data_IF_906316802060
#
_entry.id   IF_906316802060
#
_cell.length_a   1.000
_cell.length_b   1.000
_cell.length_c   1.000
_cell.angle_alpha   90.00
_cell.angle_beta   90.00
_cell.angle_gamma   90.00
#
_symmetry.space_group_name_H-M   'P 1'
#
loop_
_entity.id
_entity.type
_entity.pdbx_description
1 polymer ?
#
# COMPACT_ATOMS: atom_id res chain seq x y z
N UNK A 1 -6.70 -60.64 25.58
CA UNK A 1 -6.62 -59.76 24.67
C UNK A 1 -7.30 -58.54 24.65
N UNK A 2 -6.84 -57.46 24.04
CA UNK A 2 -7.26 -56.14 24.06
C UNK A 2 -6.44 -55.32 23.59
N UNK A 3 -5.77 -55.60 22.38
CA UNK A 3 -5.05 -54.77 21.36
C UNK A 3 -6.22 -53.48 21.29
N UNK A 4 -5.96 -52.47 21.27
CA UNK A 4 -6.19 -51.06 20.88
C UNK A 4 -5.85 -49.70 21.64
N UNK A 5 -4.55 -49.42 21.83
CA UNK A 5 -4.26 -48.69 21.20
C UNK A 5 -3.77 -48.44 19.62
N UNK A 6 -4.11 -47.50 19.32
CA UNK A 6 -3.29 -46.18 19.25
C UNK A 6 -4.01 -44.88 18.15
N UNK A 7 -5.39 -45.46 17.57
CA UNK A 7 -5.95 -43.93 16.56
C UNK A 7 -6.26 -42.62 16.74
N UNK A 8 -6.97 -42.96 18.47
CA UNK A 8 -7.40 -41.26 18.42
C UNK A 8 -5.86 -40.36 18.91
N UNK A 9 -4.49 -40.72 19.05
CA UNK A 9 -3.88 -39.64 19.33
C UNK A 9 -3.01 -39.44 18.05
N UNK A 10 -3.07 -40.32 17.18
CA UNK A 10 -2.73 -39.99 15.60
C UNK A 10 -3.14 -39.01 14.92
N UNK A 11 -4.26 -39.10 15.24
CA UNK A 11 -5.73 -37.97 14.61
C UNK A 11 -5.73 -36.45 15.39
N UNK A 12 -5.56 -36.70 16.46
CA UNK A 12 -5.14 -35.40 16.92
C UNK A 12 -3.67 -34.69 16.81
N UNK A 13 -2.43 -35.82 16.44
CA UNK A 13 -1.71 -34.74 16.36
C UNK A 13 -1.45 -35.12 15.17
N UNK A 14 -2.22 -35.57 14.20
CA UNK A 14 -2.46 -34.94 12.49
C UNK A 14 -3.34 -33.80 12.34
N UNK A 15 -3.85 -33.80 13.23
CA UNK A 15 -5.07 -32.27 13.10
C UNK A 15 -4.27 -31.01 13.99
N UNK A 16 -3.15 -31.23 14.49
CA UNK A 16 -2.45 -30.10 15.28
C UNK A 16 -1.60 -29.88 14.22
N UNK A 17 -0.52 -31.22 13.54
CA UNK A 17 0.20 -30.11 12.63
C UNK A 17 -0.11 -29.86 11.31
N UNK A 18 -1.63 -29.79 11.53
CA UNK A 18 -2.05 -29.40 10.18
C UNK A 18 -2.95 -27.68 10.75
N UNK A 19 -3.17 -27.60 11.68
CA UNK A 19 -3.38 -26.46 12.29
C UNK A 19 -2.20 -25.49 12.13
N UNK A 20 -0.81 -25.91 12.69
CA UNK A 20 0.29 -24.93 12.71
C UNK A 20 0.67 -24.73 10.70
N UNK A 21 0.20 -25.38 10.38
CA UNK A 21 0.25 -24.91 8.65
C UNK A 21 -0.43 -23.19 7.87
N UNK A 22 -1.35 -23.43 9.51
CA UNK A 22 -2.68 -22.24 8.87
C UNK A 22 -2.18 -21.09 9.43
N UNK A 23 -1.01 -21.47 10.45
CA UNK A 23 -0.88 -19.74 10.87
C UNK A 23 0.17 -19.06 9.72
N UNK A 24 0.74 -19.54 9.32
CA UNK A 24 1.37 -18.48 8.20
C UNK A 24 0.35 -18.26 7.11
N UNK A 25 -0.50 -18.54 6.77
CA UNK A 25 -2.24 -18.84 5.88
C UNK A 25 -2.33 -17.46 6.81
N UNK A 26 -2.86 -17.14 7.75
CA UNK A 26 -3.83 -16.26 8.97
C UNK A 26 -2.28 -14.69 8.72
N UNK A 27 -1.47 -14.49 8.57
CA UNK A 27 -0.43 -13.89 8.63
C UNK A 27 -0.36 -13.06 7.07
N UNK A 28 -0.80 -13.85 5.72
CA UNK A 28 -1.47 -13.47 5.03
C UNK A 28 -2.79 -12.61 4.45
N UNK A 29 -3.72 -13.04 5.67
CA UNK A 29 -4.82 -12.68 5.32
C UNK A 29 -5.28 -11.62 6.48
N UNK A 30 -4.54 -11.19 7.40
CA UNK A 30 -4.95 -10.60 8.52
C UNK A 30 -4.09 -9.37 8.93
N UNK A 31 -3.44 -9.03 7.31
CA UNK A 31 -3.22 -7.48 7.37
C UNK A 31 -4.43 -6.96 6.81
N UNK A 32 -5.25 -6.11 7.89
CA UNK A 32 -6.32 -5.59 8.04
C UNK A 32 -5.98 -4.38 7.52
N UNK A 33 -6.81 -4.29 6.15
CA UNK A 33 -6.56 -2.86 5.19
C UNK A 33 -6.87 -1.78 5.94
N UNK A 34 -6.01 -1.04 6.56
CA UNK A 34 -6.17 -0.02 7.58
C UNK A 34 -6.64 0.73 6.56
N UNK A 35 -7.99 1.22 6.65
CA UNK A 35 -8.45 2.62 5.43
C UNK A 35 -7.68 3.87 5.70
N UNK A 36 -7.15 4.44 4.81
CA UNK A 36 -6.45 5.82 4.72
C UNK A 36 -7.64 6.56 4.96
N UNK A 37 -7.42 7.45 5.87
CA UNK A 37 -8.79 8.43 6.29
C UNK A 37 -8.16 10.66 5.50
N UNK A 38 -6.56 10.41 5.72
CA UNK A 38 -5.95 11.61 5.86
C UNK A 38 -5.54 11.79 4.29
N UNK A 39 -4.69 12.42 3.95
CA UNK A 39 -3.51 12.83 2.50
C UNK A 39 -2.34 11.99 3.10
N UNK A 40 -2.06 13.12 4.68
CA UNK A 40 -0.60 12.21 5.24
C UNK A 40 -0.62 10.87 5.26
N UNK A 41 -1.56 9.53 5.69
CA UNK A 41 -1.86 8.83 5.61
C UNK A 41 -1.61 8.15 4.57
N UNK A 42 -2.23 8.59 3.29
CA UNK A 42 -2.06 8.40 2.08
C UNK A 42 -0.54 8.60 1.58
N UNK A 43 0.46 9.50 1.47
CA UNK A 43 1.50 10.18 1.48
C UNK A 43 2.78 8.24 2.03
N UNK A 44 2.04 8.52 3.50
CA UNK A 44 2.77 7.63 4.34
C UNK A 44 3.02 6.19 3.88
N UNK A 45 1.46 5.78 3.40
CA UNK A 45 1.50 4.53 2.54
C UNK A 45 1.99 4.53 1.02
N UNK A 46 2.03 5.37 0.36
CA UNK A 46 2.87 5.66 -0.92
C UNK A 46 4.66 5.19 -0.52
N UNK A 47 5.07 5.75 0.37
CA UNK A 47 6.87 5.95 0.75
C UNK A 47 6.73 4.61 1.33
N UNK A 48 5.74 3.53 1.60
CA UNK A 48 6.15 2.42 2.55
C UNK A 48 6.58 1.72 1.36
N UNK A 49 5.70 1.86 0.24
CA UNK A 49 5.52 0.67 -1.07
C UNK A 49 6.90 1.29 -1.77
N UNK A 50 7.30 2.66 -1.75
CA UNK A 50 8.49 2.96 -2.50
C UNK A 50 9.90 2.30 -2.25
N UNK A 51 9.78 2.55 -0.84
CA UNK A 51 10.81 2.11 0.10
C UNK A 51 11.28 0.59 -0.18
N UNK A 52 10.16 -0.06 0.08
CA UNK A 52 10.17 -1.53 -1.09
C UNK A 52 10.97 -1.60 -2.41
N UNK A 53 10.37 -0.88 -3.23
CA UNK A 53 10.61 -1.02 -4.60
C UNK A 53 11.77 -0.83 -4.48
N UNK A 54 12.69 0.40 -3.78
CA UNK A 54 14.36 0.48 -3.36
C UNK A 54 14.66 -0.17 -3.38
N UNK A 55 14.58 -0.85 -2.20
CA UNK A 55 14.92 -1.98 -1.77
C UNK A 55 15.12 -3.26 -2.72
N UNK A 56 14.64 -3.05 -4.14
CA UNK A 56 14.66 -4.64 -5.16
C UNK A 56 13.76 -5.15 -4.61
N UNK A 57 12.50 -5.37 -4.27
CA UNK A 57 11.37 -5.88 -4.09
C UNK A 57 10.46 -5.33 -5.52
N UNK A 58 10.00 -6.52 -6.10
CA UNK A 58 8.81 -6.04 -7.11
C UNK A 58 7.48 -5.49 -6.45
N UNK A 59 7.19 -4.45 -7.29
CA UNK A 59 5.55 -3.73 -7.04
C UNK A 59 4.92 -4.48 -6.83
N UNK A 60 4.73 -6.04 -6.95
CA UNK A 60 3.22 -6.86 -6.46
C UNK A 60 3.60 -7.33 -5.18
N UNK A 61 4.95 -7.44 -4.94
CA UNK A 61 5.66 -7.96 -3.54
C UNK A 61 5.47 -6.80 -2.46
N UNK A 62 5.50 -5.29 -2.74
CA UNK A 62 5.23 -4.46 -1.91
C UNK A 62 4.42 -4.05 -1.76
N UNK A 63 3.47 -3.79 -2.77
CA UNK A 63 1.96 -3.86 -2.67
C UNK A 63 1.35 -5.02 -1.56
N UNK A 64 1.53 -6.09 -2.19
CA UNK A 64 1.10 -7.03 -0.53
C UNK A 64 1.63 -7.13 0.97
N UNK A 65 3.18 -6.61 0.52
CA UNK A 65 3.38 -6.54 2.28
C UNK A 65 2.62 -5.08 2.62
N UNK A 66 3.05 -4.33 2.17
CA UNK A 66 2.12 -3.06 2.33
C UNK A 66 0.57 -3.32 2.79
N UNK A 67 0.17 -4.41 2.67
CA UNK A 67 -1.34 -4.92 2.50
C UNK A 67 -2.61 -3.34 1.91
N UNK A 68 -2.08 -3.45 0.37
CA UNK A 68 -2.58 -2.09 -0.21
C UNK A 68 -2.53 -3.02 -1.76
N UNK A 69 -4.28 -2.32 -2.32
CA UNK A 69 -4.15 -2.75 -3.31
C UNK A 69 -3.71 -1.99 -4.45
N UNK A 70 -3.17 -2.48 -5.88
CA UNK A 70 -2.92 -1.51 -6.86
C UNK A 70 -3.45 -0.25 -6.78
N UNK A 71 -4.72 -0.55 -7.38
CA UNK A 71 -5.78 0.72 -8.00
C UNK A 71 -5.79 1.50 -6.38
N UNK A 72 -5.93 1.11 -5.02
CA UNK A 72 -6.05 2.33 -4.22
C UNK A 72 -4.60 3.17 -4.26
N UNK A 73 -3.48 2.41 -4.48
CA UNK A 73 -1.97 3.11 -4.67
C UNK A 73 -1.82 4.07 -6.15
N UNK A 74 -2.21 3.76 -7.00
CA UNK A 74 -2.61 4.54 -8.54
C UNK A 74 -3.47 5.23 -8.61
N UNK A 75 -4.93 5.40 -7.90
CA UNK A 75 -5.66 6.79 -7.08
C UNK A 75 -5.17 7.63 -6.51
N UNK A 76 -4.43 7.31 -5.38
CA UNK A 76 -3.70 7.98 -4.43
C UNK A 76 -1.97 8.59 -4.75
N UNK A 77 -1.53 8.11 -5.77
CA UNK A 77 -0.60 8.19 -5.78
C UNK A 77 -0.29 10.22 -6.21
N UNK A 78 -1.13 10.85 -7.13
CA UNK A 78 -1.70 11.62 -6.92
C UNK A 78 -1.05 13.20 -6.02
N UNK A 79 -1.50 12.51 -4.70
CA UNK A 79 -1.45 13.04 -4.12
C UNK A 79 -0.03 12.93 -3.10
N UNK A 80 0.78 11.78 -3.08
CA UNK A 80 2.18 11.53 -2.87
C UNK A 80 3.04 12.62 -4.15
N UNK A 81 2.55 12.56 -5.49
CA UNK A 81 3.46 13.32 -6.14
C UNK A 81 3.58 14.94 -6.15
N UNK A 82 2.47 15.34 -5.79
CA UNK A 82 2.43 16.97 -5.47
C UNK A 82 2.79 17.01 -4.03
N UNK A 83 2.61 16.21 -3.20
CA UNK A 83 3.07 16.65 -2.29
C UNK A 83 5.07 16.17 -2.35
N UNK A 84 5.33 16.44 -3.08
CA UNK A 84 7.17 15.56 -3.41
C UNK A 84 7.61 17.19 -4.18
N UNK A 85 6.51 16.86 -4.88
CA UNK A 85 7.01 18.02 -6.26
C UNK A 85 6.86 19.17 -5.75
N UNK A 86 5.39 19.77 -5.05
CA UNK A 86 4.93 21.32 -4.56
C UNK A 86 4.69 20.95 -3.22
N UNK A 87 5.36 21.15 -2.45
CA UNK A 87 4.95 20.85 -0.92
C UNK A 87 4.58 22.31 -0.20
N UNK A 88 4.04 23.40 -0.95
CA UNK A 88 3.71 24.28 -0.66
C UNK A 88 1.86 24.33 -1.38
N UNK A 89 1.70 24.03 -3.24
CA UNK A 89 0.68 23.75 -3.29
C UNK A 89 -0.30 22.35 -2.17
N UNK A 90 0.24 21.51 -1.78
CA UNK A 90 -0.14 20.36 -1.13
C UNK A 90 -0.38 21.15 -0.19
N UNK A 91 0.35 21.87 0.87
CA UNK A 91 -0.33 22.51 1.80
C UNK A 91 -1.64 23.03 1.85
N UNK A 92 -1.76 23.81 0.78
CA UNK A 92 -2.80 25.08 0.43
C UNK A 92 -3.75 23.95 0.25
N UNK A 93 -3.36 22.94 -0.58
CA UNK A 93 -5.09 22.15 -0.86
C UNK A 93 -5.26 21.40 0.25
N UNK A 94 -4.29 21.15 1.19
CA UNK A 94 -4.55 20.03 2.75
C UNK A 94 -5.23 21.26 3.53
N UNK A 95 -4.91 22.73 3.90
CA UNK A 95 -5.39 23.06 4.81
C UNK A 95 -7.41 23.17 4.33
N UNK A 96 -7.79 23.33 3.13
CA UNK A 96 -9.03 22.92 2.66
C UNK A 96 -9.83 21.68 2.93
N UNK A 97 -8.74 20.72 3.06
CA UNK A 97 -9.39 19.29 3.64
C UNK A 97 -9.57 19.02 4.90
N UNK A 98 -10.64 18.92 5.01
CA UNK A 98 -12.04 18.84 6.20
C UNK A 98 -12.14 16.99 6.67
N UNK A 99 -12.18 16.73 8.12
CA UNK A 99 -12.50 15.37 8.13
C UNK A 99 -14.07 15.25 8.07
N UNK A 100 -14.24 13.70 7.00
CA UNK A 100 -15.39 13.38 5.94
C UNK A 100 -15.22 13.82 4.45
N UNK A 101 -14.62 14.77 4.67
CA UNK A 101 -14.34 14.87 3.21
C UNK A 101 -13.81 13.49 2.25
N UNK A 102 -14.23 13.38 0.91
CA UNK A 102 -13.66 12.21 -0.20
C UNK A 102 -12.18 12.56 -0.10
N UNK A 103 -11.29 11.49 0.34
CA UNK A 103 -9.76 11.41 -0.34
C UNK A 103 -10.06 10.95 -1.54
N UNK A 104 -10.91 10.75 -2.47
CA UNK A 104 -10.37 10.27 -3.70
C UNK A 104 -10.67 11.59 -4.46
N UNK A 105 -11.82 12.52 -4.09
CA UNK A 105 -11.82 13.86 -4.26
C UNK A 105 -10.55 14.61 -4.49
N UNK A 106 -10.27 14.61 -3.46
CA UNK A 106 -8.39 15.36 -2.54
C UNK A 106 -7.57 15.08 -4.00
N UNK A 107 -7.10 13.34 -4.19
CA UNK A 107 -6.42 12.69 -5.18
C UNK A 107 -6.51 13.52 -6.57
N UNK A 108 -8.25 13.91 -6.64
CA UNK A 108 -8.30 14.52 -8.31
C UNK A 108 -8.28 16.05 -8.24
N UNK A 109 -8.05 16.61 -7.10
CA UNK A 109 -7.39 17.94 -7.31
C UNK A 109 -5.79 18.05 -7.36
N UNK A 110 -5.39 16.92 -6.62
CA UNK A 110 -3.94 16.75 -6.69
C UNK A 110 -3.42 16.37 -8.02
N UNK A 111 -4.04 15.61 -8.66
CA UNK A 111 -3.85 15.29 -10.10
C UNK A 111 -3.99 16.09 -10.74
N UNK A 112 -5.12 17.02 -10.83
CA UNK A 112 -4.93 18.62 -11.56
C UNK A 112 -4.03 19.58 -11.47
N UNK A 113 -3.04 19.06 -10.73
CA UNK A 113 -2.42 20.02 -10.66
C UNK A 113 -0.54 19.37 -10.79
N UNK A 114 -0.89 17.95 -10.79
CA UNK A 114 0.55 17.35 -11.30
C UNK A 114 0.47 17.55 -12.83
N UNK A 115 -0.81 17.26 -13.22
CA UNK A 115 -0.47 17.65 -14.99
C UNK A 115 -0.27 19.04 -15.36
N UNK A 116 -0.11 19.89 -14.86
CA UNK A 116 0.34 21.41 -14.91
C UNK A 116 1.68 21.83 -15.37
N UNK A 117 2.23 22.11 -15.84
CA UNK A 117 3.83 22.94 -15.60
C UNK A 117 3.97 24.18 -14.83
N UNK A 118 4.89 23.86 -14.05
CA UNK A 118 5.95 22.85 -13.83
C UNK A 118 6.05 21.45 -13.45
N UNK A 119 5.13 21.42 -12.87
CA UNK A 119 4.89 19.97 -11.96
C UNK A 119 4.70 18.66 -12.69
N UNK A 120 4.54 18.47 -13.96
CA UNK A 120 4.30 17.26 -14.41
C UNK A 120 5.79 17.01 -15.07
N UNK A 121 6.40 17.83 -15.76
CA UNK A 121 8.11 18.13 -15.81
C UNK A 121 8.83 17.48 -14.59
N UNK A 122 8.64 17.92 -13.37
CA UNK A 122 9.17 17.08 -12.34
C UNK A 122 9.02 15.99 -11.60
N UNK A 123 7.43 15.69 -11.94
CA UNK A 123 7.00 13.92 -11.80
C UNK A 123 7.71 13.40 -12.61
N UNK A 124 8.16 13.83 -13.65
CA UNK A 124 8.40 13.13 -14.65
C UNK A 124 9.84 12.50 -14.16
N UNK A 125 10.72 13.69 -14.30
CA UNK A 125 11.95 13.56 -13.75
C UNK A 125 12.21 12.98 -12.38
N UNK A 126 11.49 13.08 -11.39
CA UNK A 126 11.54 11.97 -9.90
C UNK A 126 11.49 10.78 -10.66
N UNK A 127 10.31 10.57 -11.00
CA UNK A 127 9.99 9.03 -11.51
C UNK A 127 11.39 8.05 -12.53
N UNK A 128 11.86 9.08 -13.10
CA UNK A 128 13.23 8.43 -13.86
C UNK A 128 14.14 8.52 -12.60
N UNK A 129 14.35 9.20 -11.41
CA UNK A 129 15.68 9.41 -10.43
C UNK A 129 14.83 8.04 -9.50
N UNK A 130 14.31 7.70 -9.80
CA UNK A 130 13.51 6.52 -8.95
C UNK A 130 12.91 7.28 -7.10
N UNK A 131 12.77 8.36 -7.68
CA UNK A 131 12.46 9.05 -5.76
C UNK A 131 10.81 8.52 -6.06
N UNK A 132 9.92 8.71 -7.25
CA UNK A 132 8.65 8.56 -6.98
C UNK A 132 8.39 6.81 -7.74
N UNK A 133 7.53 6.33 -7.43
CA UNK A 133 6.89 4.92 -8.10
C UNK A 133 6.30 5.56 -9.59
N UNK A 134 7.16 4.96 -10.52
CA UNK A 134 6.75 4.74 -11.95
C UNK A 134 5.72 4.10 -11.93
N UNK A 135 4.58 4.14 -11.67
CA UNK A 135 3.00 3.16 -11.44
C UNK A 135 3.12 2.14 -13.04
N UNK A 136 3.63 3.17 -14.34
CA UNK A 136 3.08 2.54 -15.63
C UNK A 136 4.23 1.91 -16.09
N UNK A 137 5.88 1.53 -15.66
CA UNK A 137 6.68 0.65 -16.07
C UNK A 137 6.43 -0.07 -14.81
N UNK A 138 6.72 -1.71 -15.51
CA UNK A 138 7.02 -3.23 -15.04
C UNK A 138 7.44 -3.51 -14.45
#
# INVERSE_FOLDING_TARGET
MDLKVPYLYILVLVVLSLWNDLSSFAFLFFHAFIPVRTPEESVFRYQKVLRLVKSGSTKADAYNSVGVDRNTIVNQAPIAELAAVSPDLFKVLRAGFKKGDSLQKFAEKCMAQCILEPNASQISAMKKANDLLDILKK
#
